data_IF_924347121642
#
_entry.id   IF_924347121642
#
_cell.length_a   1.000
_cell.length_b   1.000
_cell.length_c   1.000
_cell.angle_alpha   90.00
_cell.angle_beta   90.00
_cell.angle_gamma   90.00
#
_symmetry.space_group_name_H-M   'P 1'
#
loop_
_entity.id
_entity.type
_entity.pdbx_description
1 polymer ?
#
# COMPACT_ATOMS: atom_id res chain seq x y z
N UNK A 1 3.54 -18.90 0.85
CA UNK A 1 2.59 -18.53 1.65
C UNK A 1 1.62 -17.90 0.66
N UNK A 2 0.15 -17.96 1.21
CA UNK A 2 -0.80 -17.09 0.44
C UNK A 2 -0.60 -15.79 0.66
N UNK A 3 -1.83 -14.86 -0.32
CA UNK A 3 -1.57 -13.35 0.18
C UNK A 3 -1.59 -13.31 1.72
N UNK A 4 -1.13 -11.57 1.65
CA UNK A 4 -1.17 -11.04 3.55
C UNK A 4 -1.60 -10.48 2.83
N UNK A 5 -3.03 -10.33 4.08
CA UNK A 5 -3.46 -8.96 4.09
C UNK A 5 -2.79 -8.45 5.54
N UNK A 6 -2.46 -6.52 5.43
CA UNK A 6 -1.98 -6.06 5.71
C UNK A 6 -3.09 -5.55 6.77
N UNK A 7 -3.47 -5.28 7.77
CA UNK A 7 -5.03 -4.59 9.09
C UNK A 7 -4.40 -2.80 8.91
N UNK A 8 -4.91 -2.49 7.99
CA UNK A 8 -5.64 -1.12 8.08
C UNK A 8 -6.02 -0.47 9.39
N UNK A 9 -6.08 0.73 10.22
CA UNK A 9 -6.20 1.31 11.48
C UNK A 9 -6.82 2.06 11.00
N UNK A 10 -7.96 2.82 11.74
CA UNK A 10 -8.85 4.03 11.50
C UNK A 10 -7.72 4.98 12.69
N UNK A 11 -6.42 5.37 12.55
CA UNK A 11 -5.56 6.11 12.73
C UNK A 11 -4.23 6.76 11.91
N UNK A 12 -4.30 8.32 12.29
CA UNK A 12 -3.39 8.86 11.40
C UNK A 12 -1.86 8.62 11.20
N UNK A 13 -1.95 7.87 12.14
CA UNK A 13 -0.50 6.78 12.11
C UNK A 13 -0.73 5.54 13.16
N UNK A 14 0.12 4.80 12.55
CA UNK A 14 0.42 3.72 13.04
C UNK A 14 1.60 2.64 12.51
N UNK A 15 2.03 1.47 13.19
CA UNK A 15 3.39 0.91 13.22
C UNK A 15 2.76 -0.42 13.45
N UNK A 16 3.05 -1.61 12.66
CA UNK A 16 3.02 -3.15 12.96
C UNK A 16 4.35 -3.93 12.94
N UNK A 17 4.43 -4.89 13.26
CA UNK A 17 5.49 -5.51 12.68
C UNK A 17 4.83 -7.30 12.14
N UNK A 18 5.21 -7.62 11.02
CA UNK A 18 4.41 -8.54 10.41
C UNK A 18 5.73 -9.48 9.49
N UNK A 19 5.51 -10.92 9.30
CA UNK A 19 6.44 -11.75 8.48
C UNK A 19 6.24 -11.55 7.16
N UNK A 20 7.21 -11.25 6.26
CA UNK A 20 6.85 -10.87 4.93
C UNK A 20 7.73 -11.95 3.81
N UNK A 21 7.68 -13.36 3.24
CA UNK A 21 8.53 -13.61 2.71
C UNK A 21 9.13 -14.36 3.99
N UNK A 22 8.71 -14.54 4.74
CA UNK A 22 9.66 -15.32 5.95
C UNK A 22 10.84 -14.00 6.59
N UNK A 23 10.82 -12.82 6.33
CA UNK A 23 10.65 -11.48 6.74
C UNK A 23 10.58 -11.15 7.46
N UNK A 24 10.84 -10.55 8.48
CA UNK A 24 10.26 -10.18 9.68
C UNK A 24 10.50 -8.57 8.97
N UNK A 25 9.67 -7.31 8.79
CA UNK A 25 9.40 -6.56 8.73
C UNK A 25 8.59 -5.36 9.36
N UNK A 26 8.95 -4.43 10.14
CA UNK A 26 8.11 -3.40 10.28
C UNK A 26 7.66 -2.38 9.61
N UNK A 27 5.97 -2.08 9.45
CA UNK A 27 5.04 -1.58 8.42
C UNK A 27 5.03 -0.73 9.21
N UNK A 28 4.96 1.02 8.89
CA UNK A 28 4.33 2.24 9.32
C UNK A 28 3.71 2.96 7.90
N UNK A 29 2.13 3.01 8.88
CA UNK A 29 1.31 3.32 7.54
C UNK A 29 0.89 4.47 8.03
N UNK A 30 0.83 6.14 7.63
CA UNK A 30 0.18 7.01 8.08
C UNK A 30 -0.43 8.02 6.86
N UNK A 31 -1.06 9.16 7.64
CA UNK A 31 -2.06 10.49 6.23
C UNK A 31 -0.72 11.30 6.10
N UNK A 32 -0.36 12.02 4.81
CA UNK A 32 0.14 13.09 4.61
C UNK A 32 -1.00 13.62 3.96
N UNK A 33 -1.23 15.16 4.76
CA UNK A 33 -2.23 16.62 4.08
C UNK A 33 -1.05 16.82 3.34
N UNK A 34 -1.45 17.39 2.61
CA UNK A 34 -1.58 18.45 1.33
C UNK A 34 -1.40 19.91 2.18
N UNK A 35 0.09 20.10 1.41
CA UNK A 35 -0.14 21.94 1.42
C UNK A 35 -1.17 22.58 1.11
N UNK A 36 -1.73 24.04 2.16
CA UNK A 36 -2.41 24.79 1.35
C UNK A 36 -2.92 24.93 -0.37
N UNK A 37 -0.93 25.30 -0.54
CA UNK A 37 -0.77 25.60 -1.78
C UNK A 37 -1.62 24.37 -2.94
N UNK A 38 -1.58 23.10 -2.82
CA UNK A 38 -2.11 21.96 -3.69
C UNK A 38 -2.87 21.44 -2.90
N UNK A 39 -3.63 21.75 -2.10
CA UNK A 39 -5.53 21.48 -1.76
C UNK A 39 -6.25 21.82 -2.78
N UNK A 40 -6.23 22.56 -3.58
CA UNK A 40 -6.90 23.20 -4.68
C UNK A 40 -6.84 22.69 -5.87
N UNK A 41 -5.97 21.24 -6.08
CA UNK A 41 -5.85 20.72 -7.03
C UNK A 41 -6.02 19.16 -7.09
N UNK A 42 -6.52 18.70 -5.55
CA UNK A 42 -6.90 17.35 -5.50
C UNK A 42 -8.50 17.34 -4.99
N UNK A 43 -9.03 16.61 -5.10
CA UNK A 43 -10.27 15.64 -4.21
C UNK A 43 -10.22 15.75 -3.40
N UNK A 44 -8.81 15.36 -2.02
CA UNK A 44 -8.33 15.04 -0.58
C UNK A 44 -7.79 15.92 -0.36
N UNK A 45 -7.91 15.82 0.83
CA UNK A 45 -7.05 16.83 1.87
C UNK A 45 -5.47 16.39 1.97
N UNK A 46 -4.86 15.11 1.54
CA UNK A 46 -4.13 14.34 1.74
C UNK A 46 -3.70 13.11 1.05
N UNK A 47 -3.00 12.20 0.99
CA UNK A 47 -2.95 11.17 0.80
C UNK A 47 -2.59 9.66 1.87
N UNK A 48 -3.02 8.71 1.86
CA UNK A 48 -2.12 7.38 2.67
C UNK A 48 -0.39 7.00 2.40
N UNK A 49 0.36 7.26 3.25
CA UNK A 49 1.60 6.73 2.95
C UNK A 49 1.91 5.37 3.72
N UNK A 50 2.73 4.51 2.75
CA UNK A 50 3.21 3.63 4.33
C UNK A 50 5.22 3.53 3.58
N UNK A 51 5.50 3.30 5.12
CA UNK A 51 7.38 2.54 5.64
C UNK A 51 7.24 1.31 5.17
N UNK A 52 8.31 0.71 4.89
CA UNK A 52 8.37 -0.34 5.14
C UNK A 52 9.76 -0.65 5.50
N UNK A 53 10.17 -1.50 6.26
CA UNK A 53 11.76 -1.92 6.99
C UNK A 53 12.25 -2.65 7.53
N UNK A 54 13.45 -3.27 7.49
CA UNK A 54 13.90 -4.29 8.56
C UNK A 54 15.25 -3.99 9.00
N UNK A 55 15.81 -4.86 9.28
CA UNK A 55 17.51 -5.00 9.73
C UNK A 55 18.31 -4.58 8.51
N UNK A 56 17.87 -4.99 7.28
CA UNK A 56 18.40 -5.11 5.81
C UNK A 56 18.71 -3.78 5.21
N UNK A 57 17.16 -3.27 4.87
CA UNK A 57 16.75 -2.47 3.93
C UNK A 57 15.55 -1.25 4.82
N UNK A 58 15.30 0.10 4.48
CA UNK A 58 14.08 0.67 4.95
C UNK A 58 13.71 1.62 3.16
N UNK A 59 12.36 1.55 3.26
CA UNK A 59 11.70 2.27 2.08
C UNK A 59 10.72 3.25 2.15
N UNK A 60 10.91 3.76 2.64
CA UNK A 60 10.19 5.26 3.18
C UNK A 60 9.18 6.34 1.80
N UNK A 61 8.30 6.31 2.68
CA UNK A 61 7.04 7.71 1.71
C UNK A 61 6.08 6.89 0.19
N UNK A 62 5.93 5.18 0.21
CA UNK A 62 5.18 4.68 -0.82
C UNK A 62 3.80 5.14 -0.41
N UNK A 63 3.55 5.80 -1.70
CA UNK A 63 1.87 6.04 -1.28
C UNK A 63 0.88 5.09 -2.09
N UNK A 64 0.06 5.47 -1.12
CA UNK A 64 -1.12 4.24 -1.44
C UNK A 64 -1.99 4.18 -2.41
N UNK A 65 -1.53 3.82 -3.50
CA UNK A 65 -2.25 4.42 -4.83
C UNK A 65 -3.30 2.94 -5.08
N UNK A 66 -4.66 3.31 -5.14
CA UNK A 66 -5.78 1.91 -5.68
C UNK A 66 -5.01 0.93 -6.88
N UNK A 67 -5.39 0.19 -6.88
CA UNK A 67 -4.92 -0.48 -8.31
C UNK A 67 -3.84 -0.77 -8.89
N UNK A 68 -2.88 -0.52 -8.00
CA UNK A 68 -1.27 -0.33 -8.68
C UNK A 68 -0.80 -1.46 -7.64
N UNK A 69 0.46 -1.62 -8.58
CA UNK A 69 1.54 -2.75 -7.42
C UNK A 69 2.38 -1.89 -6.92
N UNK A 70 2.30 -0.91 -5.90
CA UNK A 70 3.29 0.13 -5.32
C UNK A 70 4.34 -0.97 -4.98
N UNK A 71 5.12 -2.08 -5.42
CA UNK A 71 6.32 -1.43 -5.22
C UNK A 71 7.03 -1.98 -6.85
N UNK A 72 6.53 -1.85 -7.57
CA UNK A 72 6.91 -1.88 -9.54
C UNK A 72 8.02 -0.63 -9.17
N UNK A 73 9.23 -0.92 -10.12
CA UNK A 73 9.26 -2.56 -10.49
C UNK A 73 10.50 -3.37 -9.44
N UNK A 74 10.57 -3.00 -8.32
CA UNK A 74 11.50 -4.20 -7.39
C UNK A 74 10.22 -5.13 -6.98
N UNK A 75 9.06 -5.30 -6.94
CA UNK A 75 8.09 -6.43 -6.76
C UNK A 75 9.09 -7.65 -7.06
N UNK A 76 9.46 -7.91 -7.97
CA UNK A 76 10.49 -9.32 -8.54
C UNK A 76 11.52 -9.58 -7.74
N UNK A 77 11.63 -9.01 -6.89
CA UNK A 77 12.55 -9.07 -5.67
C UNK A 77 12.41 -9.14 -4.02
N UNK A 78 11.23 -8.46 -3.51
CA UNK A 78 10.43 -8.14 -2.39
C UNK A 78 9.09 -8.36 -2.21
N UNK A 79 8.25 -9.14 -3.73
CA UNK A 79 7.19 -8.80 -3.66
C UNK A 79 6.31 -8.05 -3.70
N UNK A 80 4.96 -8.01 -3.93
CA UNK A 80 3.84 -6.42 -4.38
C UNK A 80 2.73 -6.40 -2.98
N UNK A 81 3.16 -4.78 -2.88
CA UNK A 81 1.83 -4.43 -2.17
C UNK A 81 0.89 -3.93 -3.07
N UNK A 82 -0.77 -4.23 -3.10
CA UNK A 82 -1.25 -3.91 -4.19
C UNK A 82 -2.62 -3.40 -3.15
N UNK A 83 -2.83 -2.20 -2.74
CA UNK A 83 -4.40 -1.48 -1.92
C UNK A 83 -5.10 -1.47 -2.58
N UNK A 84 -6.42 -1.76 -2.81
CA UNK A 84 -7.74 -1.89 -3.42
C UNK A 84 -8.92 -1.37 -2.95
N UNK A 85 -9.78 -0.56 -3.53
CA UNK A 85 -11.26 -0.30 -3.03
C UNK A 85 -12.03 -1.20 -2.61
N UNK A 86 -12.51 -2.02 -1.79
CA UNK A 86 -13.19 -3.49 -1.81
C UNK A 86 -15.16 -2.87 -1.97
N UNK A 87 -15.06 -1.46 -2.39
CA UNK A 87 -16.49 -1.37 -3.21
C UNK A 87 -15.97 -1.00 -4.26
N UNK A 88 -15.51 -1.43 -5.07
CA UNK A 88 -14.90 -1.40 -6.24
C UNK A 88 -14.86 0.57 -7.19
N UNK A 89 -15.24 0.98 -6.58
CA UNK A 89 -15.08 2.54 -6.64
C UNK A 89 -13.39 3.03 -7.39
N UNK A 90 -13.51 4.40 -8.25
CA UNK A 90 -12.34 4.03 -8.89
C UNK A 90 -11.63 5.78 -8.30
N UNK A 91 -11.87 5.59 -6.55
CA UNK A 91 -11.13 7.35 -6.01
C UNK A 91 -9.81 6.95 -4.92
N UNK A 92 -9.37 8.10 -4.67
CA UNK A 92 -8.08 8.00 -4.19
C UNK A 92 -8.70 7.87 -2.46
N UNK A 93 -8.02 6.93 -1.65
CA UNK A 93 -8.23 6.80 0.01
C UNK A 93 -8.45 8.18 0.39
N UNK A 94 -9.34 8.38 1.06
CA UNK A 94 -9.70 9.33 1.96
C UNK A 94 -9.08 9.38 3.47
N UNK A 95 -8.74 10.15 4.45
CA UNK A 95 -8.31 10.15 6.00
C UNK A 95 -9.46 9.11 6.39
N UNK A 96 -10.50 8.97 5.89
CA UNK A 96 -11.53 8.39 6.74
C UNK A 96 -12.11 7.30 5.47
N UNK A 97 -12.11 5.81 6.31
CA UNK A 97 -12.58 4.80 5.67
C UNK A 97 -11.49 4.00 5.44
N UNK A 98 -10.10 3.76 5.61
CA UNK A 98 -8.92 3.20 5.51
C UNK A 98 -8.74 1.58 5.65
N UNK A 99 -9.39 1.55 7.25
CA UNK A 99 -10.18 0.58 7.83
C UNK A 99 -10.94 -0.13 7.20
N UNK A 100 -12.00 0.27 6.90
CA UNK A 100 -13.48 -0.41 6.45
C UNK A 100 -13.24 -0.50 4.58
N UNK A 101 -12.68 0.22 4.21
CA UNK A 101 -13.38 0.39 2.73
C UNK A 101 -11.97 0.20 2.01
N UNK A 102 -10.76 0.63 2.92
CA UNK A 102 -9.50 -0.17 1.70
C UNK A 102 -8.73 -1.14 2.19
N UNK A 103 -8.13 -2.26 1.20
CA UNK A 103 -7.43 -3.06 1.94
C UNK A 103 -5.96 -3.48 1.14
N UNK A 104 -5.17 -3.01 2.01
CA UNK A 104 -3.51 -3.29 1.63
C UNK A 104 -3.30 -4.88 1.66
N UNK A 105 -2.70 -5.38 0.84
CA UNK A 105 -2.26 -6.79 0.59
C UNK A 105 -1.05 -7.01 0.06
N UNK A 106 -0.19 -7.63 0.76
CA UNK A 106 0.79 -8.36 0.24
C UNK A 106 0.68 -9.57 -0.50
N UNK A 107 1.44 -9.66 -1.80
CA UNK A 107 1.77 -10.53 -2.22
C UNK A 107 3.13 -10.70 -2.32
N UNK A 108 3.31 -12.69 -2.20
CA UNK A 108 5.12 -13.01 -1.95
C UNK A 108 5.37 -13.14 -3.35
N UNK A 109 6.81 -12.69 -3.54
CA UNK A 109 7.61 -12.65 -4.84
C UNK A 109 7.47 -13.85 -5.83
N UNK A 110 6.98 -15.18 -5.16
CA UNK A 110 6.82 -16.48 -5.51
C UNK A 110 5.44 -16.09 -6.68
N UNK A 111 4.29 -15.11 -6.41
CA UNK A 111 3.09 -14.99 -6.78
C UNK A 111 2.86 -13.62 -7.38
N UNK A 112 3.21 -12.54 -7.25
CA UNK A 112 3.30 -11.46 -7.68
C UNK A 112 3.28 -11.52 -8.92
N UNK A 113 3.98 -12.02 -9.78
CA UNK A 113 3.41 -12.36 -11.57
C UNK A 113 2.66 -12.97 -12.36
N UNK A 114 1.94 -13.72 -11.69
CA UNK A 114 0.45 -14.43 -11.71
C UNK A 114 -0.65 -13.19 -11.35
N UNK A 115 -0.61 -12.90 -10.14
CA UNK A 115 -1.63 -11.84 -9.88
C UNK A 115 -1.47 -10.59 -10.79
N UNK A 116 -0.38 -9.92 -11.27
CA UNK A 116 0.06 -8.90 -12.22
C UNK A 116 -0.81 -9.39 -13.48
N UNK A 117 -0.26 -10.36 -14.16
CA UNK A 117 -1.07 -10.57 -15.36
C UNK A 117 -2.97 -11.23 -15.40
N UNK A 118 -3.34 -11.75 -14.24
CA UNK A 118 -4.48 -11.78 -13.52
C UNK A 118 -5.56 -10.47 -13.56
N UNK A 119 -4.89 -9.59 -12.83
CA UNK A 119 -5.20 -8.12 -12.93
C UNK A 119 -5.50 -7.38 -13.70
N UNK A 120 -4.88 -7.84 -14.80
CA UNK A 120 -4.44 -6.98 -16.31
C UNK A 120 -3.64 -5.13 -15.91
N UNK A 121 -2.87 -5.71 -14.45
CA UNK A 121 -1.78 -4.11 -14.12
C UNK A 121 -0.70 -3.89 -14.96
N UNK A 122 -1.43 -2.70 -16.08
CA UNK A 122 -0.47 -2.16 -16.98
C UNK A 122 0.79 -1.59 -16.38
N UNK A 123 1.89 -1.95 -16.65
CA UNK A 123 3.10 -1.52 -16.29
C UNK A 123 3.12 0.29 -16.15
N UNK A 124 2.58 0.99 -15.35
CA UNK A 124 2.75 2.49 -15.93
C UNK A 124 4.39 2.57 -16.07
#
# INVERSE_FOLDING_TARGET
>A
MGIVIIPLLESAEYTMRIELDLILCDIRVYWNEFSEAVKSSYDTDGFWAMDLSNDIFSIEGIKLVGGTDLMWPYSHAFGGFIFYDMTGNNEDAQFEGIGERWQLSYIPIADIQSVRQELGLETI
#
